data_IF_508181123193
#
_entry.id   IF_508181123193
#
_cell.length_a   1.000
_cell.length_b   1.000
_cell.length_c   1.000
_cell.angle_alpha   90.00
_cell.angle_beta   90.00
_cell.angle_gamma   90.00
#
_symmetry.space_group_name_H-M   'P 1'
#
loop_
_entity.id
_entity.type
_entity.pdbx_description
1 polymer ?
#
# COMPACT_ATOMS: atom_id res chain seq x y z
N UNK A 1 28.05 29.42 20.39
CA UNK A 1 27.51 28.07 19.97
C UNK A 1 26.61 28.10 18.94
N UNK A 2 26.86 28.87 18.08
CA UNK A 2 26.04 28.79 16.53
C UNK A 2 26.68 28.22 15.38
N UNK A 3 28.07 27.90 15.88
CA UNK A 3 28.98 27.23 14.55
C UNK A 3 28.47 25.60 14.18
N UNK A 4 28.37 24.85 15.68
CA UNK A 4 28.05 23.54 15.35
C UNK A 4 26.81 23.27 14.63
N UNK A 5 25.60 24.09 15.18
CA UNK A 5 24.31 23.51 14.02
C UNK A 5 24.77 23.60 12.75
N UNK A 6 25.17 24.67 11.83
CA UNK A 6 24.97 24.94 10.96
C UNK A 6 26.15 24.03 10.02
N UNK A 7 27.09 22.95 10.55
CA UNK A 7 27.68 21.76 10.13
C UNK A 7 27.35 20.70 10.22
N UNK A 8 26.12 20.34 11.12
CA UNK A 8 25.09 19.28 10.87
C UNK A 8 24.20 19.15 9.72
N UNK A 9 23.66 20.24 9.50
CA UNK A 9 22.78 20.67 8.47
C UNK A 9 23.24 20.38 7.14
N UNK A 10 24.58 20.95 6.95
CA UNK A 10 25.34 20.82 5.53
C UNK A 10 25.76 19.21 5.39
N UNK A 11 26.06 18.24 6.18
CA UNK A 11 26.67 16.62 6.04
C UNK A 11 25.37 16.65 5.84
N UNK A 12 24.43 16.60 6.37
CA UNK A 12 22.82 16.06 6.26
C UNK A 12 22.53 16.31 4.51
N UNK A 13 22.28 17.50 4.17
CA UNK A 13 21.90 17.37 2.62
C UNK A 13 22.78 17.35 1.84
N UNK A 14 24.05 16.59 1.92
CA UNK A 14 25.22 16.33 1.19
C UNK A 14 24.97 14.84 1.32
N UNK A 15 24.93 14.13 2.40
CA UNK A 15 24.31 12.46 2.80
C UNK A 15 23.31 12.44 2.06
N UNK A 16 22.02 12.80 2.08
CA UNK A 16 20.72 12.92 1.24
C UNK A 16 20.85 13.11 -0.33
N UNK A 17 21.59 14.00 -0.66
CA UNK A 17 22.10 14.01 -1.94
C UNK A 17 22.57 12.86 -2.66
N UNK A 18 24.08 12.31 -2.00
CA UNK A 18 24.53 11.18 -2.35
C UNK A 18 23.57 9.95 -2.38
N UNK A 19 22.80 9.78 -1.50
CA UNK A 19 21.69 9.13 -1.54
C UNK A 19 20.74 9.33 -2.49
N UNK A 20 20.18 10.37 -2.91
CA UNK A 20 18.88 10.63 -3.74
C UNK A 20 19.65 10.09 -5.60
N UNK A 21 21.28 10.53 -5.38
CA UNK A 21 21.81 9.98 -6.54
C UNK A 21 22.13 8.84 -6.79
N UNK A 22 22.60 7.81 -5.98
CA UNK A 22 22.65 6.65 -5.82
C UNK A 22 20.93 5.96 -5.93
N UNK A 23 20.07 6.24 -5.26
CA UNK A 23 18.95 5.60 -5.42
C UNK A 23 18.80 5.88 -7.49
N UNK A 24 19.18 6.57 -7.92
CA UNK A 24 18.85 6.89 -9.40
C UNK A 24 19.41 6.03 -9.71
N UNK A 25 20.66 5.57 -9.53
CA UNK A 25 21.64 4.79 -10.30
C UNK A 25 20.87 3.27 -10.14
N UNK A 26 20.60 2.75 -9.52
CA UNK A 26 20.08 1.32 -8.80
C UNK A 26 18.71 1.43 -9.55
N UNK A 27 17.76 2.55 -9.77
CA UNK A 27 16.62 2.29 -10.48
C UNK A 27 16.88 2.44 -11.71
N UNK A 28 17.64 1.64 -12.38
CA UNK A 28 17.44 1.51 -14.06
C UNK A 28 16.25 1.35 -14.52
N UNK A 29 15.83 2.11 -15.61
CA UNK A 29 14.47 1.55 -16.17
C UNK A 29 14.60 0.27 -16.26
N UNK A 30 13.85 -1.11 -15.60
CA UNK A 30 13.53 -2.33 -15.45
C UNK A 30 12.42 -2.20 -16.68
N UNK A 31 12.28 -3.32 -17.54
CA UNK A 31 10.70 -3.20 -18.57
C UNK A 31 9.97 -3.56 -17.69
N UNK A 32 9.28 -2.73 -16.80
CA UNK A 32 7.63 -2.97 -16.55
C UNK A 32 6.88 -3.42 -17.88
N UNK A 33 6.92 -4.59 -18.35
CA UNK A 33 5.94 -5.08 -18.82
C UNK A 33 4.77 -4.32 -18.36
N UNK A 34 3.53 -3.81 -19.31
CA UNK A 34 2.90 -2.98 -19.28
C UNK A 34 1.87 -3.68 -18.54
N UNK A 35 1.46 -3.88 -17.67
CA UNK A 35 0.34 -4.43 -16.81
C UNK A 35 0.14 -3.40 -16.48
N UNK A 36 -1.47 -3.38 -16.37
CA UNK A 36 -2.30 -2.77 -15.24
C UNK A 36 -2.33 -3.06 -14.68
N UNK A 37 -1.64 -2.83 -13.27
CA UNK A 37 -1.49 -2.87 -11.52
C UNK A 37 -1.46 -1.86 -10.62
N UNK A 38 -1.87 -2.41 -9.38
CA UNK A 38 -1.86 -1.46 -8.53
C UNK A 38 -0.68 -0.10 -8.51
N UNK A 39 0.48 -0.28 -8.58
CA UNK A 39 1.80 0.48 -8.50
C UNK A 39 1.56 1.11 -9.99
N UNK A 40 0.43 1.12 -10.98
CA UNK A 40 0.98 1.65 -12.38
C UNK A 40 0.59 3.37 -12.69
N UNK A 41 1.67 4.39 -12.18
CA UNK A 41 0.87 5.20 -12.23
C UNK A 41 0.09 5.76 -13.57
N UNK A 42 -1.44 6.25 -13.52
CA UNK A 42 -2.07 7.23 -14.65
C UNK A 42 -2.04 8.34 -14.03
N UNK A 43 -2.11 9.14 -14.70
CA UNK A 43 -2.40 10.66 -14.72
C UNK A 43 -3.96 10.68 -15.07
N UNK A 44 -4.73 11.45 -13.46
CA UNK A 44 -6.35 11.25 -13.51
C UNK A 44 -6.77 10.27 -12.68
N UNK A 45 -5.91 8.95 -12.68
CA UNK A 45 -6.71 7.95 -12.09
C UNK A 45 -5.82 7.49 -10.61
N UNK A 46 -6.60 7.23 -9.82
CA UNK A 46 -6.37 6.71 -8.52
C UNK A 46 -6.61 5.13 -8.53
N UNK A 47 -5.34 4.30 -8.57
CA UNK A 47 -6.22 2.57 -8.09
C UNK A 47 -6.57 2.23 -6.57
N UNK A 48 -7.26 1.16 -7.04
CA UNK A 48 -8.27 0.77 -5.90
C UNK A 48 -7.53 -0.46 -5.59
N UNK A 49 -7.25 -0.68 -4.13
CA UNK A 49 -6.99 -1.84 -3.26
C UNK A 49 -8.40 -2.54 -2.40
N UNK A 50 -8.42 -3.49 -2.49
CA UNK A 50 -9.61 -3.96 -1.46
C UNK A 50 -8.93 -5.40 -0.85
N UNK A 51 -8.06 -4.82 0.61
CA UNK A 51 -7.54 -5.93 1.59
C UNK A 51 -8.42 -6.89 1.81
N UNK A 52 -8.11 -7.84 2.58
CA UNK A 52 -8.76 -8.80 2.89
C UNK A 52 -9.75 -9.46 2.90
N UNK A 53 -9.92 -10.19 1.48
CA UNK A 53 -10.95 -10.95 1.04
C UNK A 53 -10.17 -12.26 1.38
N UNK A 54 -11.93 -13.19 1.68
CA UNK A 54 -11.71 -14.44 1.94
C UNK A 54 -12.54 -15.36 1.48
N UNK A 55 -13.16 -15.09 0.85
CA UNK A 55 -14.16 -15.80 0.00
C UNK A 55 -14.64 -15.48 -1.75
N UNK A 56 -14.59 -16.48 -2.52
CA UNK A 56 -14.81 -16.52 -4.19
C UNK A 56 -15.48 -15.13 -4.11
N UNK A 57 -17.02 -14.93 -2.98
CA UNK A 57 -17.92 -14.24 -3.42
C UNK A 57 -17.30 -12.92 -3.30
N UNK A 58 -16.36 -12.88 -2.34
CA UNK A 58 -15.63 -11.33 -1.95
C UNK A 58 -14.96 -11.06 -3.13
N UNK A 59 -14.08 -11.66 -3.81
CA UNK A 59 -12.77 -11.95 -5.09
C UNK A 59 -14.17 -11.57 -6.32
N UNK A 60 -14.82 -12.28 -6.95
CA UNK A 60 -16.00 -12.39 -7.78
C UNK A 60 -16.56 -10.70 -7.71
N UNK A 61 -17.09 -10.07 -6.52
CA UNK A 61 -17.64 -8.95 -6.17
C UNK A 61 -16.78 -7.69 -6.37
N UNK A 62 -15.68 -7.28 -5.94
CA UNK A 62 -14.50 -6.98 -5.84
C UNK A 62 -13.97 -6.54 -7.49
N UNK A 63 -13.52 -7.74 -8.23
CA UNK A 63 -13.58 -7.89 -9.65
C UNK A 63 -14.93 -6.93 -10.71
N UNK A 64 -16.02 -7.47 -10.08
CA UNK A 64 -16.71 -7.02 -10.83
C UNK A 64 -17.25 -5.79 -10.62
N UNK A 65 -16.85 -4.99 -9.59
CA UNK A 65 -16.74 -3.99 -9.08
C UNK A 65 -15.65 -3.09 -9.80
N UNK A 66 -14.53 -3.37 -10.28
CA UNK A 66 -13.27 -2.59 -11.12
C UNK A 66 -12.46 -2.36 -10.02
N UNK A 67 -11.81 -3.03 -9.23
CA UNK A 67 -11.06 -3.48 -8.25
C UNK A 67 -9.48 -3.16 -9.29
N UNK A 68 -8.51 -2.38 -8.70
CA UNK A 68 -7.28 -2.55 -9.86
C UNK A 68 -6.26 -3.45 -8.67
N UNK A 69 -6.64 -3.84 -7.26
CA UNK A 69 -5.53 -5.15 -6.58
C UNK A 69 -6.49 -5.37 -5.46
N UNK A 70 -6.62 -6.81 -5.09
CA UNK A 70 -7.17 -7.76 -3.84
C UNK A 70 -6.24 -8.17 -3.40
N UNK A 71 -6.60 -8.16 -1.42
CA UNK A 71 -5.58 -7.89 -0.78
C UNK A 71 -5.49 -9.69 0.35
N UNK A 72 -4.93 -10.39 0.33
CA UNK A 72 -4.81 -11.65 1.08
C UNK A 72 -3.99 -11.74 2.66
N UNK A 73 -4.54 -11.91 3.61
CA UNK A 73 -3.32 -11.24 4.73
C UNK A 73 -2.88 -13.08 5.50
N UNK A 74 -1.85 -12.87 5.47
CA UNK A 74 -1.25 -13.96 5.58
C UNK A 74 -0.60 -13.71 7.26
N UNK A 75 -1.18 -13.35 8.40
CA UNK A 75 -1.17 -13.14 9.60
C UNK A 75 -2.23 -13.81 10.12
N UNK A 76 -2.19 -15.00 11.03
CA UNK A 76 -3.00 -15.77 11.61
C UNK A 76 -3.07 -15.22 12.97
N UNK A 77 -3.47 -14.15 13.53
CA UNK A 77 -3.96 -13.22 14.34
C UNK A 77 -4.61 -12.20 13.89
N UNK A 78 -4.85 -12.09 12.60
CA UNK A 78 -5.94 -10.95 11.68
C UNK A 78 -7.22 -12.35 11.82
N UNK A 79 -8.40 -11.73 11.78
CA UNK A 79 -10.15 -12.23 11.55
C UNK A 79 -10.03 -12.12 10.02
N UNK A 80 -9.38 -11.61 8.89
CA UNK A 80 -9.10 -11.53 7.66
C UNK A 80 -7.92 -12.72 7.56
N UNK A 81 -7.23 -13.23 8.15
CA UNK A 81 -6.20 -14.34 8.08
C UNK A 81 -6.57 -15.34 6.96
N UNK A 82 -6.00 -15.97 5.61
CA UNK A 82 -6.53 -16.95 4.93
C UNK A 82 -5.37 -18.28 5.01
N UNK A 83 -5.34 -19.51 4.67
CA UNK A 83 -4.04 -19.91 4.30
C UNK A 83 -3.55 -19.86 3.07
N UNK A 84 -2.46 -20.39 2.54
CA UNK A 84 -1.75 -20.05 0.96
C UNK A 84 -2.66 -20.76 0.13
N UNK A 85 -3.34 -21.95 0.57
CA UNK A 85 -4.06 -22.49 -0.56
C UNK A 85 -5.43 -22.19 -0.67
N UNK A 86 -6.19 -21.59 0.19
CA UNK A 86 -7.67 -20.79 -0.02
C UNK A 86 -6.93 -19.64 -0.66
N UNK A 87 -5.75 -18.51 -0.31
CA UNK A 87 -5.79 -17.70 -1.65
C UNK A 87 -5.32 -18.01 -3.02
N UNK A 88 -4.67 -19.51 -3.06
CA UNK A 88 -4.23 -19.37 -4.38
C UNK A 88 -5.31 -20.00 -5.37
N UNK A 89 -6.68 -20.55 -4.79
CA UNK A 89 -7.88 -21.06 -5.00
C UNK A 89 -8.52 -19.17 -5.15
N UNK A 90 -8.07 -18.52 -4.46
CA UNK A 90 -9.30 -16.96 -4.62
C UNK A 90 -8.44 -16.17 -5.89
N UNK A 91 -7.23 -16.69 -5.48
CA UNK A 91 -6.57 -16.21 -6.76
C UNK A 91 -6.67 -16.25 -8.51
N UNK A 92 -6.66 -17.77 -8.14
CA UNK A 92 -7.14 -18.43 -9.87
C UNK A 92 -8.51 -17.62 -10.75
N UNK A 93 -9.43 -16.76 -9.84
CA UNK A 93 -10.29 -16.29 -10.02
C UNK A 93 -9.82 -14.64 -10.76
N UNK A 94 -8.62 -14.10 -10.48
CA UNK A 94 -8.54 -12.58 -10.61
C UNK A 94 -8.32 -12.82 -12.10
N UNK A 95 -9.00 -11.82 -12.77
CA UNK A 95 -8.57 -11.21 -14.49
C UNK A 95 -7.05 -10.88 -14.78
N UNK A 96 -6.39 -11.16 -15.86
CA UNK A 96 -5.11 -10.12 -16.15
C UNK A 96 -5.47 -9.03 -15.62
N UNK A 97 -4.50 -7.98 -14.92
CA UNK A 97 -4.39 -6.79 -14.65
C UNK A 97 -5.30 -6.45 -13.17
N UNK A 98 -5.39 -7.84 -12.29
CA UNK A 98 -5.64 -7.21 -11.08
C UNK A 98 -4.60 -8.23 -10.43
N UNK A 99 -4.17 -7.06 -9.69
CA UNK A 99 -2.90 -7.58 -8.76
C UNK A 99 -3.73 -8.19 -7.18
N UNK A 100 -2.74 -9.85 -7.35
CA UNK A 100 -2.53 -10.65 -5.82
C UNK A 100 -1.66 -10.04 -5.12
N UNK A 101 -1.92 -8.79 -3.82
CA UNK A 101 -1.43 -8.99 -2.95
C UNK A 101 -1.24 -9.71 -1.83
N UNK A 102 0.13 -10.12 -1.15
CA UNK A 102 0.50 -10.99 -0.26
C UNK A 102 0.46 -9.75 0.91
N UNK A 103 -0.13 -9.91 2.21
CA UNK A 103 0.26 -9.25 3.35
C UNK A 103 0.51 -9.98 4.04
N UNK A 104 1.78 -9.82 5.06
CA UNK A 104 2.31 -10.65 5.69
C UNK A 104 2.87 -9.48 6.84
N UNK A 105 3.34 -10.14 8.10
CA UNK A 105 3.67 -9.99 9.19
C UNK A 105 4.82 -10.27 10.04
N UNK A 106 5.59 -10.08 9.60
CA UNK A 106 6.77 -10.03 10.98
C UNK A 106 7.20 -12.16 10.19
N UNK A 107 6.71 -12.38 9.03
CA UNK A 107 6.85 -13.87 8.67
C UNK A 107 7.67 -14.51 8.82
N UNK A 108 8.35 -15.61 9.40
CA UNK A 108 9.54 -16.66 9.48
C UNK A 108 9.84 -16.85 8.35
N UNK A 109 11.24 -17.28 7.48
CA UNK A 109 11.22 -18.07 5.72
C UNK A 109 10.02 -18.92 5.36
N UNK A 110 10.12 -19.70 6.30
CA UNK A 110 9.45 -21.54 6.17
C UNK A 110 7.59 -21.11 5.75
N UNK A 111 7.32 -19.95 6.84
CA UNK A 111 5.54 -19.38 6.47
C UNK A 111 5.96 -18.75 5.13
N UNK A 112 6.78 -17.88 4.95
CA UNK A 112 7.23 -17.02 3.65
C UNK A 112 7.32 -18.31 1.71
N UNK A 113 8.37 -19.07 2.45
CA UNK A 113 8.16 -20.02 1.42
C UNK A 113 7.24 -20.89 1.06
N UNK A 114 6.17 -21.09 2.22
CA UNK A 114 5.21 -21.79 2.14
C UNK A 114 3.92 -21.27 1.32
N UNK A 115 4.09 -19.17 1.25
CA UNK A 115 2.99 -18.93 0.77
C UNK A 115 3.43 -18.78 -0.93
N UNK A 116 4.51 -18.50 -1.06
CA UNK A 116 5.35 -18.66 -2.34
C UNK A 116 4.85 -19.74 -3.15
N UNK A 117 5.34 -21.07 -2.51
CA UNK A 117 5.01 -22.23 -3.26
C UNK A 117 3.76 -22.19 -3.48
N UNK A 118 2.54 -21.98 -2.96
CA UNK A 118 0.85 -21.98 -2.81
C UNK A 118 0.66 -21.31 -3.80
N UNK A 119 0.66 -19.81 -3.83
CA UNK A 119 -0.13 -18.62 -3.92
C UNK A 119 0.86 -18.02 -4.53
N UNK A 120 0.29 -17.55 -6.35
CA UNK A 120 1.10 -16.35 -7.02
C UNK A 120 0.67 -15.12 -6.82
N UNK A 121 1.32 -14.86 -5.85
CA UNK A 121 1.32 -13.09 -5.25
C UNK A 121 1.92 -12.65 -6.58
N UNK A 122 2.14 -11.48 -6.87
CA UNK A 122 2.27 -10.25 -7.94
C UNK A 122 2.37 -9.61 -7.40
N UNK A 123 2.55 -8.58 -5.86
CA UNK A 123 3.39 -7.72 -5.06
C UNK A 123 2.86 -8.29 -3.48
N UNK A 124 4.00 -7.86 -3.01
CA UNK A 124 4.04 -8.27 -1.35
C UNK A 124 3.77 -6.49 -0.64
N UNK A 125 3.22 -7.33 0.67
CA UNK A 125 2.74 -5.88 1.56
C UNK A 125 3.57 -6.46 2.96
N UNK A 126 4.55 -5.85 3.41
CA UNK A 126 5.03 -5.99 4.10
C UNK A 126 4.51 -5.16 5.33
N UNK A 127 3.70 -5.95 6.23
CA UNK A 127 3.25 -4.88 7.59
C UNK A 127 3.60 -4.90 8.94
N UNK A 128 4.38 -5.18 8.95
CA UNK A 128 5.27 -5.73 10.26
C UNK A 128 6.35 -5.00 10.53
N UNK A 129 7.28 -5.14 11.66
CA UNK A 129 8.59 -4.27 11.69
C UNK A 129 10.00 -4.74 11.56
N UNK A 130 9.40 -5.25 9.43
CA UNK A 130 10.45 -6.03 8.61
C UNK A 130 11.63 -5.19 8.46
N UNK A 131 12.86 -5.05 8.28
CA UNK A 131 14.12 -4.00 8.01
C UNK A 131 13.89 -4.24 6.77
N UNK A 132 14.25 -2.91 5.99
CA UNK A 132 14.54 -2.94 4.51
C UNK A 132 14.68 -3.89 4.01
N UNK A 133 16.14 -4.76 4.66
CA UNK A 133 16.64 -5.90 4.18
C UNK A 133 16.31 -7.36 4.24
N UNK A 134 15.65 -7.43 5.12
CA UNK A 134 14.43 -8.53 5.49
C UNK A 134 13.26 -8.51 4.56
N UNK A 135 12.60 -7.10 4.34
CA UNK A 135 12.11 -7.25 2.84
C UNK A 135 12.16 -7.56 1.55
N UNK A 136 13.56 -6.86 1.40
CA UNK A 136 14.58 -7.01 -0.38
C UNK A 136 14.77 -8.87 0.13
N UNK A 137 14.82 -9.41 1.03
CA UNK A 137 15.39 -10.43 1.06
C UNK A 137 14.27 -11.39 0.84
N UNK A 138 13.48 -11.20 1.03
CA UNK A 138 11.99 -11.94 1.08
C UNK A 138 11.50 -11.72 -0.12
N UNK A 139 11.25 -10.76 -0.72
CA UNK A 139 10.81 -10.41 -2.05
C UNK A 139 11.72 -10.57 -3.03
N UNK A 140 12.50 -11.06 -2.86
CA UNK A 140 13.56 -12.22 -3.96
C UNK A 140 13.72 -10.75 -5.22
N UNK A 141 13.71 -9.73 -5.42
CA UNK A 141 13.71 -8.92 -6.82
C UNK A 141 12.05 -9.18 -7.51
N UNK A 142 10.87 -9.74 -6.63
CA UNK A 142 9.74 -9.22 -6.86
C UNK A 142 9.44 -7.94 -6.66
N UNK A 143 8.37 -7.32 -7.04
CA UNK A 143 7.42 -5.84 -5.89
C UNK A 143 6.84 -6.06 -4.82
N UNK A 144 7.40 -5.01 -4.20
CA UNK A 144 6.69 -4.66 -2.43
C UNK A 144 6.60 -3.47 -2.27
N UNK A 145 5.71 -3.09 -1.54
CA UNK A 145 5.50 -2.14 -0.56
C UNK A 145 5.64 -2.58 0.85
N UNK A 146 6.18 -1.26 1.90
CA UNK A 146 6.30 -1.12 3.19
C UNK A 146 5.06 -0.33 3.53
N UNK A 147 4.40 -0.81 4.66
CA UNK A 147 3.41 0.10 5.22
C UNK A 147 3.73 0.85 6.39
N UNK A 148 3.82 1.69 6.44
CA UNK A 148 3.86 2.58 8.11
C UNK A 148 2.57 3.23 8.43
N UNK A 149 3.13 2.69 9.76
CA UNK A 149 1.70 3.10 10.68
C UNK A 149 2.24 4.39 11.37
N UNK A 150 1.51 5.44 10.74
CA UNK A 150 1.52 6.81 11.07
C UNK A 150 0.66 7.13 11.76
N UNK A 151 1.57 7.71 12.84
CA UNK A 151 1.16 8.54 14.05
C UNK A 151 1.04 10.03 14.53
N UNK A 152 1.39 10.99 15.35
CA UNK A 152 1.90 12.02 16.02
C UNK A 152 3.31 12.03 15.72
N UNK A 153 3.78 12.49 14.86
CA UNK A 153 5.44 12.40 15.27
C UNK A 153 5.92 12.16 14.33
N UNK A 154 5.06 11.11 13.28
CA UNK A 154 5.33 10.25 12.33
C UNK A 154 7.16 10.47 11.33
N UNK A 155 8.07 10.12 11.14
CA UNK A 155 9.25 10.94 10.77
C UNK A 155 9.31 10.49 9.01
N UNK A 156 8.38 11.04 8.37
CA UNK A 156 8.64 10.51 6.86
C UNK A 156 9.38 10.45 6.09
N UNK A 157 10.29 11.81 5.86
CA UNK A 157 12.00 11.40 5.91
C UNK A 157 12.53 10.48 5.52
N UNK A 158 12.52 9.85 6.96
CA UNK A 158 13.53 9.33 7.47
C UNK A 158 12.91 7.57 7.17
N UNK A 159 11.41 7.28 7.36
CA UNK A 159 10.72 6.02 6.52
C UNK A 159 11.14 6.14 5.14
N UNK A 160 10.90 7.35 4.58
CA UNK A 160 10.99 7.30 2.95
C UNK A 160 12.39 6.85 2.29
N UNK A 161 13.74 7.00 3.32
CA UNK A 161 15.10 7.19 3.16
C UNK A 161 15.53 5.55 3.05
N UNK A 162 14.67 5.49 4.68
CA UNK A 162 14.99 3.90 4.97
C UNK A 162 14.48 2.59 4.04
N UNK A 163 13.29 2.93 3.67
CA UNK A 163 12.60 1.37 2.83
C UNK A 163 12.55 2.57 1.16
N UNK A 164 13.93 3.16 0.94
CA UNK A 164 13.70 3.61 -0.47
C UNK A 164 13.81 2.85 -2.26
N UNK A 165 13.94 1.44 -1.42
CA UNK A 165 13.72 0.60 -2.03
C UNK A 165 12.61 -0.68 -2.46
N UNK A 166 11.84 -0.30 -1.51
CA UNK A 166 10.28 -0.33 -2.12
C UNK A 166 9.87 0.31 -2.73
N UNK A 167 8.77 -0.44 -3.69
CA UNK A 167 8.22 0.08 -5.10
C UNK A 167 6.83 1.20 -4.43
N UNK A 168 6.53 0.96 -3.51
CA UNK A 168 5.37 1.83 -2.36
C UNK A 168 5.61 1.81 -1.17
N UNK A 169 4.73 3.12 -0.52
CA UNK A 169 4.58 3.09 1.04
C UNK A 169 3.44 3.06 0.97
N UNK A 170 2.68 2.38 2.13
CA UNK A 170 1.28 2.29 2.46
C UNK A 170 1.29 2.87 3.45
N UNK A 171 0.33 4.42 3.74
CA UNK A 171 0.34 4.63 4.61
C UNK A 171 -1.20 4.72 5.30
N UNK A 172 -0.82 3.74 6.40
CA UNK A 172 -1.85 3.52 7.28
C UNK A 172 -1.95 3.67 8.83
N UNK A 173 -3.42 4.09 9.83
CA UNK A 173 -3.37 4.80 10.73
C UNK A 173 -2.55 3.85 11.93
N UNK A 174 -1.63 4.59 13.08
CA UNK A 174 -1.12 4.16 14.03
C UNK A 174 -2.39 3.63 15.14
N UNK A 175 -2.84 2.17 14.65
CA UNK A 175 -3.79 1.79 15.46
C UNK A 175 -2.81 0.76 16.74
N UNK A 176 -3.95 -0.12 17.75
CA UNK A 176 -2.80 -0.72 18.82
C UNK A 176 -2.93 -2.09 17.58
N UNK A 177 -1.97 -2.90 17.39
CA UNK A 177 -1.98 -4.30 16.88
C UNK A 177 -1.18 -3.66 15.22
N UNK A 178 -1.64 -4.89 14.47
CA UNK A 178 -1.40 -4.55 12.78
C UNK A 178 -2.37 -4.21 12.16
N UNK A 179 -2.95 -3.36 11.89
CA UNK A 179 -3.81 -2.80 10.60
C UNK A 179 -5.47 -2.89 11.12
N UNK A 180 -6.31 -2.51 10.40
CA UNK A 180 -7.23 -2.84 10.47
C UNK A 180 -8.48 -2.32 11.43
N UNK A 181 -7.84 -1.27 12.37
CA UNK A 181 -8.55 -0.44 13.44
C UNK A 181 -9.92 0.27 13.10
N UNK A 182 -10.02 0.38 11.50
CA UNK A 182 -11.10 1.49 11.15
C UNK A 182 -10.97 2.73 11.43
N UNK A 183 -10.23 3.11 12.57
CA UNK A 183 -9.62 4.53 12.50
C UNK A 183 -8.72 5.35 11.67
N UNK A 184 -10.05 6.33 11.77
CA UNK A 184 -9.18 7.32 10.28
C UNK A 184 -7.98 8.12 10.86
N UNK A 185 -6.86 8.19 10.14
CA UNK A 185 -5.75 9.32 10.75
C UNK A 185 -5.86 10.31 10.04
N UNK A 186 -5.03 11.44 10.55
CA UNK A 186 -5.14 12.68 10.75
C UNK A 186 -3.90 12.54 9.25
N UNK A 187 -4.91 12.86 8.01
CA UNK A 187 -3.89 13.31 6.64
C UNK A 187 -3.65 14.31 6.76
N UNK A 188 -4.13 15.48 7.32
CA UNK A 188 -3.43 16.56 7.35
C UNK A 188 -2.17 17.15 8.02
N UNK A 189 -1.20 15.78 9.08
CA UNK A 189 -0.40 15.84 9.48
C UNK A 189 0.60 15.09 8.53
N UNK A 190 0.52 14.97 6.91
CA UNK A 190 1.24 14.42 5.98
C UNK A 190 1.70 15.69 5.36
N UNK A 191 3.19 16.11 5.46
CA UNK A 191 3.97 17.03 5.01
C UNK A 191 3.80 17.24 3.33
N UNK A 192 3.76 18.00 3.17
CA UNK A 192 3.18 18.14 1.53
C UNK A 192 4.02 18.18 0.75
N UNK A 193 5.54 18.99 1.14
CA UNK A 193 6.08 18.88 0.14
C UNK A 193 6.33 17.28 0.45
N UNK A 194 6.97 15.94 1.53
CA UNK A 194 6.62 14.62 1.04
C UNK A 194 6.07 14.13 0.03
N UNK A 195 4.54 14.36 0.47
CA UNK A 195 3.43 14.33 -0.95
C UNK A 195 4.22 14.33 -2.09
N UNK A 196 4.65 15.98 -2.09
CA UNK A 196 4.58 15.77 -3.59
C UNK A 196 5.72 15.42 -4.30
N UNK A 197 6.49 14.96 -3.23
CA UNK A 197 8.03 13.94 -3.69
C UNK A 197 7.73 12.28 -4.10
N UNK A 198 6.66 12.12 -3.20
CA UNK A 198 6.23 10.57 -2.93
C UNK A 198 5.04 10.54 -3.50
N UNK A 199 4.17 10.82 -4.31
CA UNK A 199 2.64 10.58 -4.20
C UNK A 199 2.50 9.74 -5.41
N UNK A 200 3.95 9.40 -6.42
CA UNK A 200 3.77 8.34 -7.34
C UNK A 200 3.60 6.67 -6.39
N UNK A 201 3.84 7.11 -5.65
CA UNK A 201 4.32 5.75 -5.02
C UNK A 201 3.58 5.26 -3.71
N UNK A 202 2.35 6.72 -3.46
CA UNK A 202 2.11 6.68 -1.99
C UNK A 202 0.25 5.43 -2.61
N UNK A 203 0.24 4.51 -1.62
CA UNK A 203 -1.34 3.84 -1.23
C UNK A 203 -1.87 4.55 -0.07
N UNK A 204 -2.88 5.05 -0.11
CA UNK A 204 -3.49 5.96 1.57
C UNK A 204 -4.00 4.76 1.29
N UNK A 205 -4.00 4.62 3.19
CA UNK A 205 -4.77 3.52 4.03
C UNK A 205 -5.81 4.01 5.31
N UNK A 206 -6.20 3.30 5.77
CA UNK A 206 -6.18 3.66 7.55
C UNK A 206 -7.25 4.11 7.57
N UNK A 207 -8.61 3.61 7.97
CA UNK A 207 -10.23 4.26 8.16
C UNK A 207 -10.74 4.85 7.22
N UNK A 208 -10.40 4.62 5.53
CA UNK A 208 -10.66 4.83 4.46
C UNK A 208 -12.13 3.78 4.29
N UNK A 209 -13.29 4.76 3.82
CA UNK A 209 -15.06 4.87 3.63
C UNK A 209 -15.01 5.34 2.34
N UNK A 210 -16.58 5.15 1.87
CA UNK A 210 -16.83 5.59 1.15
C UNK A 210 -17.27 7.31 1.00
N UNK A 211 -17.40 7.68 2.46
CA UNK A 211 -17.51 9.16 2.71
C UNK A 211 -16.28 10.16 2.70
N UNK A 212 -15.37 9.23 2.98
CA UNK A 212 -13.42 9.93 3.09
C UNK A 212 -12.57 10.28 2.18
N UNK A 213 -12.94 9.11 1.20
CA UNK A 213 -11.88 8.69 0.39
C UNK A 213 -11.89 10.00 -0.45
N UNK A 214 -12.91 10.61 -1.00
CA UNK A 214 -12.88 11.68 -2.07
C UNK A 214 -12.21 12.60 -1.59
N UNK A 215 -12.34 13.26 -0.55
CA UNK A 215 -11.10 14.14 0.05
C UNK A 215 -9.91 13.89 0.53
N UNK A 216 -9.52 12.36 0.96
CA UNK A 216 -8.06 12.16 0.76
C UNK A 216 -7.01 11.92 -0.14
N UNK A 217 -8.26 11.58 -1.48
CA UNK A 217 -7.43 11.80 -2.95
C UNK A 217 -7.49 13.56 -3.26
N UNK A 218 -7.94 13.92 -3.60
CA UNK A 218 -8.06 15.50 -3.64
C UNK A 218 -6.98 16.17 -2.86
N UNK A 219 -6.27 15.86 -1.72
CA UNK A 219 -5.88 16.56 -0.86
C UNK A 219 -4.19 15.78 -0.91
N UNK A 220 -4.14 14.40 -1.21
CA UNK A 220 -2.83 13.77 -1.03
C UNK A 220 -2.51 13.17 -2.92
N UNK A 221 -3.32 13.44 -3.42
CA UNK A 221 -3.09 12.46 -5.31
C UNK A 221 -2.19 11.37 -5.15
N UNK A 222 -2.54 10.56 -4.18
CA UNK A 222 -1.82 9.10 -4.31
C UNK A 222 -1.88 8.59 -5.23
N UNK A 223 -0.83 7.43 -5.75
CA UNK A 223 -1.11 6.69 -6.97
C UNK A 223 -2.12 5.37 -7.00
N UNK A 224 -2.30 5.17 -5.38
CA UNK A 224 -3.94 3.88 -5.30
C UNK A 224 -4.31 4.44 -3.59
N UNK A 225 -5.46 3.89 -3.20
CA UNK A 225 -6.03 3.52 -1.71
C UNK A 225 -6.41 2.40 -1.41
N UNK A 226 -5.97 2.06 -0.59
CA UNK A 226 -6.45 0.63 0.18
C UNK A 226 -7.33 0.56 1.00
N UNK A 227 -8.64 -0.39 1.50
CA UNK A 227 -9.34 0.25 1.90
C UNK A 227 -10.14 -1.66 2.46
N UNK A 228 -9.99 -1.76 3.99
CA UNK A 228 -10.43 -3.04 4.39
C UNK A 228 -11.76 -3.11 5.16
N UNK A 229 -12.03 -2.61 6.51
CA UNK A 229 -13.03 -2.39 7.13
C UNK A 229 -13.66 -1.25 6.54
N UNK A 230 -13.77 0.08 5.47
CA UNK A 230 -14.31 0.97 5.51
C UNK A 230 -15.57 0.15 4.13
N UNK A 231 -15.42 -0.92 4.20
CA UNK A 231 -16.37 -1.95 3.14
C UNK A 231 -16.74 -2.94 3.66
N UNK A 232 -17.07 -3.35 4.89
CA UNK A 232 -17.55 -4.54 5.60
C UNK A 232 -18.58 -4.07 6.32
N UNK A 233 -19.70 -4.94 6.54
CA UNK A 233 -20.51 -4.59 7.37
C UNK A 233 -20.35 -5.41 8.64
N UNK A 234 -19.30 -6.34 8.67
CA UNK A 234 -18.91 -6.50 10.67
C UNK A 234 -17.63 -7.06 10.27
N UNK A 235 -16.81 -7.15 11.66
CA UNK A 235 -15.71 -7.07 11.34
C UNK A 235 -15.15 -8.66 10.35
N UNK A 236 -14.19 -8.26 9.11
CA UNK A 236 -13.92 -9.72 8.18
C UNK A 236 -14.80 -10.12 7.33
N UNK A 237 -16.29 -9.10 7.49
CA UNK A 237 -17.64 -9.54 6.33
C UNK A 237 -17.31 -8.54 5.28
N UNK A 238 -17.01 -8.63 4.19
CA UNK A 238 -17.33 -7.46 3.18
C UNK A 238 -18.43 -7.36 2.74
N UNK A 239 -19.14 -6.38 2.01
CA UNK A 239 -19.99 -6.01 1.55
C UNK A 239 -19.78 -5.68 0.09
N UNK A 240 -20.72 -6.42 -1.07
CA UNK A 240 -20.29 -5.85 -2.35
C UNK A 240 -20.95 -4.84 -2.99
N UNK A 241 -22.01 -4.21 -2.13
CA UNK A 241 -22.23 -3.05 -2.51
C UNK A 241 -21.61 -1.79 -1.74
N UNK A 242 -21.00 -2.17 -0.27
CA UNK A 242 -19.89 -0.96 0.07
C UNK A 242 -18.81 -1.01 -0.42
N UNK A 243 -18.29 -2.37 -1.48
CA UNK A 243 -17.44 -2.49 -2.15
C UNK A 243 -17.84 -1.63 -3.62
N UNK A 244 -18.34 -1.57 -4.26
CA UNK A 244 -18.85 -0.57 -5.70
C UNK A 244 -19.29 0.50 -5.48
N UNK A 245 -19.77 1.19 -4.18
CA UNK A 245 -20.08 2.74 -3.38
C UNK A 245 -18.53 3.03 -3.26
N UNK A 246 -17.61 2.68 -2.70
CA UNK A 246 -16.33 2.95 -2.45
C UNK A 246 -15.75 3.42 -3.53
N UNK A 247 -15.66 2.98 -4.53
CA UNK A 247 -14.90 2.37 -6.31
C UNK A 247 -15.28 3.65 -6.78
N UNK A 248 -16.80 3.69 -6.31
CA UNK A 248 -18.00 4.60 -7.42
C UNK A 248 -17.11 6.37 -6.82
N UNK A 249 -16.87 6.27 -5.62
CA UNK A 249 -16.43 7.34 -5.23
C UNK A 249 -15.00 7.66 -5.20
N UNK A 250 -14.24 6.68 -5.50
CA UNK A 250 -12.84 6.53 -6.29
C UNK A 250 -13.01 7.36 -7.47
N UNK A 251 -13.70 6.67 -8.09
CA UNK A 251 -13.72 7.17 -9.93
C UNK A 251 -14.61 9.16 -9.87
N UNK A 252 -15.14 9.16 -8.87
CA UNK A 252 -15.88 10.49 -9.00
C UNK A 252 -14.86 11.60 -8.35
N UNK A 253 -14.07 10.99 -7.37
CA UNK A 253 -12.84 12.25 -7.20
C UNK A 253 -12.26 12.30 -8.31
N UNK A 254 -11.45 11.29 -9.19
CA UNK A 254 -10.94 11.32 -10.23
C UNK A 254 -11.33 12.12 -10.97
N UNK A 255 -12.15 11.88 -11.83
CA UNK A 255 -13.27 13.29 -12.57
C UNK A 255 -13.14 14.45 -12.13
N UNK A 256 -13.25 14.66 -10.95
CA UNK A 256 -13.10 16.27 -10.31
C UNK A 256 -12.29 16.95 -10.55
N UNK A 257 -10.85 16.22 -10.49
CA UNK A 257 -9.57 16.21 -10.22
C UNK A 257 -8.50 16.71 -11.66
N UNK A 258 -9.38 15.97 -12.87
CA UNK A 258 -9.16 16.10 -13.87
C UNK A 258 -9.98 17.27 -14.45
N UNK A 259 -10.89 17.65 -14.09
CA UNK A 259 -11.08 19.17 -14.67
C UNK A 259 -10.79 20.54 -14.53
N UNK A 260 -9.86 20.12 -13.51
CA UNK A 260 -9.21 21.63 -12.83
C UNK A 260 -7.56 21.63 -13.54
#
# INVERSE_FOLDING_TARGET
MAGKLLATSKGYREVRARTKERAKEIIGPRPYHSFMGLLTHSPGRTRVKICGLMSSADVDSAVSAGVDAVGFVFYPPSVRAVSPNIAAQLISRLPAGVDAVGLVVNATDEQFAAIRAAASITLWQFHGDETPERCAQLAAGEPWMKAARVGTGFAFDDFSLQYGHANAFLLDALVEGYGGGGVPFDWQGIPQTWVSENAPRVVLSGGLNVHNVGEAIARLHPCAVDVSSGVEISRGVKDPALMAQFIQAVRAADAKTSSQ
#
